data_IF_947627143533
#
_entry.id   IF_947627143533
#
_cell.length_a   1.000
_cell.length_b   1.000
_cell.length_c   1.000
_cell.angle_alpha   90.00
_cell.angle_beta   90.00
_cell.angle_gamma   90.00
#
_symmetry.space_group_name_H-M   'P 1'
#
loop_
_entity.id
_entity.type
_entity.pdbx_description
1 polymer ?
#
# COMPACT_ATOMS: atom_id res chain seq x y z
N UNK A 1 2.28 9.15 -8.40
CA UNK A 1 1.00 8.48 -7.95
C UNK A 1 1.29 8.30 -6.46
N UNK A 2 0.00 8.18 -6.26
CA UNK A 2 -1.34 8.38 -4.68
C UNK A 2 -2.04 7.40 -4.78
N UNK A 3 -0.91 6.13 -3.36
CA UNK A 3 -2.00 5.17 -2.94
C UNK A 3 -2.75 5.73 -2.00
N UNK A 4 -4.07 5.58 -2.05
CA UNK A 4 -4.99 5.74 -1.12
C UNK A 4 -5.54 4.62 -1.03
N UNK A 5 -5.51 4.50 0.88
CA UNK A 5 -5.79 2.65 1.18
C UNK A 5 -6.60 3.35 2.40
N UNK A 6 -8.00 2.55 2.32
CA UNK A 6 -8.95 2.84 3.35
C UNK A 6 -8.86 1.47 4.00
N UNK A 7 -8.39 1.30 5.26
CA UNK A 7 -8.78 0.11 6.03
C UNK A 7 -9.75 0.56 7.24
N UNK A 8 -10.58 -0.27 7.99
CA UNK A 8 -11.11 0.01 8.78
C UNK A 8 -11.75 -1.39 10.01
N UNK A 9 -11.12 -1.09 10.70
CA UNK A 9 -11.66 -2.28 11.99
C UNK A 9 -12.21 -1.83 12.75
N UNK A 10 -13.75 -2.43 13.64
CA UNK A 10 -14.35 -1.22 14.58
C UNK A 10 -13.77 -2.56 15.69
N UNK A 11 -13.12 -3.50 15.74
CA UNK A 11 -13.27 -4.72 17.29
C UNK A 11 -12.02 -4.18 17.57
N UNK A 12 -10.93 -4.21 17.20
CA UNK A 12 -9.45 -4.06 17.67
C UNK A 12 -8.85 -2.56 17.20
N UNK A 13 -9.03 -1.97 16.08
CA UNK A 13 -8.22 -1.11 15.64
C UNK A 13 -7.35 -1.62 14.58
N UNK A 14 -6.73 -0.66 13.80
CA UNK A 14 -5.76 -0.67 13.03
C UNK A 14 -4.63 -0.73 13.57
N UNK A 15 -3.30 -1.53 13.94
CA UNK A 15 -1.99 -1.64 14.21
C UNK A 15 -1.07 -0.89 13.27
N UNK A 16 -1.38 -1.56 12.42
CA UNK A 16 -0.29 -0.83 11.32
C UNK A 16 -0.33 -1.27 9.62
N UNK A 17 -0.18 -0.81 8.60
CA UNK A 17 -0.20 -1.31 7.27
C UNK A 17 1.22 -1.12 6.73
N UNK A 18 1.64 -2.21 6.24
CA UNK A 18 2.58 -2.47 4.81
C UNK A 18 2.22 -2.33 3.32
N UNK A 19 3.06 -1.64 2.66
CA UNK A 19 2.84 -1.38 1.51
C UNK A 19 4.16 -1.82 0.97
N UNK A 20 3.71 -2.52 -0.19
CA UNK A 20 4.67 -3.55 -1.31
C UNK A 20 4.33 -2.92 -2.38
N UNK A 21 5.42 -2.97 -3.15
CA UNK A 21 5.97 -3.00 -4.96
C UNK A 21 6.25 -4.15 -4.96
N UNK A 22 5.63 -4.68 -6.48
CA UNK A 22 6.75 -6.29 -6.56
C UNK A 22 7.19 -7.09 -5.58
N UNK A 23 6.32 -7.12 -4.22
CA UNK A 23 6.48 -8.08 -3.46
C UNK A 23 8.01 -7.34 -2.31
N UNK A 24 7.93 -6.65 -2.44
CA UNK A 24 9.39 -5.49 -1.62
C UNK A 24 8.95 -4.59 -0.94
N UNK A 25 8.86 -4.49 0.70
CA UNK A 25 8.40 -3.77 1.14
C UNK A 25 8.66 -2.14 0.90
N UNK A 26 7.96 -1.19 0.86
CA UNK A 26 8.53 0.14 0.62
C UNK A 26 8.03 0.65 1.73
N UNK A 27 7.11 1.11 2.44
CA UNK A 27 6.51 1.56 3.49
C UNK A 27 5.34 0.88 4.53
N UNK A 28 5.87 1.41 6.22
CA UNK A 28 4.94 0.94 6.95
C UNK A 28 4.63 1.70 7.33
N UNK A 29 3.14 2.39 7.68
CA UNK A 29 2.22 3.07 8.51
C UNK A 29 1.55 2.38 9.54
N UNK A 30 1.87 3.86 10.46
CA UNK A 30 1.11 3.67 11.68
C UNK A 30 0.03 4.66 12.27
N UNK A 31 -0.42 5.54 11.55
CA UNK A 31 -1.03 6.53 11.66
C UNK A 31 -1.90 6.59 10.60
N UNK A 32 -3.55 6.73 11.05
CA UNK A 32 -4.68 7.10 10.14
C UNK A 32 -4.80 8.44 9.89
N UNK A 33 -5.16 9.37 9.14
CA UNK A 33 -5.91 8.35 8.11
C UNK A 33 -3.94 7.99 6.66
N UNK A 34 -4.49 6.78 6.21
CA UNK A 34 -2.98 6.28 5.58
C UNK A 34 -3.37 6.27 4.02
N UNK A 35 -2.22 7.02 4.09
CA UNK A 35 -1.56 7.74 2.21
C UNK A 35 -0.27 6.79 2.38
N UNK A 36 -0.23 6.06 0.82
CA UNK A 36 1.56 6.22 0.06
C UNK A 36 1.70 6.97 -1.04
N UNK A 37 2.68 7.63 -0.85
CA UNK A 37 3.47 8.34 -2.32
C UNK A 37 4.55 7.65 -2.74
N UNK A 38 3.81 7.03 -4.24
CA UNK A 38 4.80 6.44 -4.65
C UNK A 38 5.21 7.24 -5.73
N UNK A 39 6.49 7.22 -6.22
CA UNK A 39 6.94 8.50 -7.65
C UNK A 39 7.87 7.38 -7.85
N UNK A 40 7.73 7.25 -9.08
CA UNK A 40 8.58 5.92 -10.33
C UNK A 40 8.65 6.64 -11.60
N UNK A 41 9.59 7.03 -12.33
CA UNK A 41 9.50 7.36 -13.73
C UNK A 41 9.37 5.73 -14.51
N UNK A 42 8.07 5.21 -14.62
CA UNK A 42 8.62 4.29 -15.86
C UNK A 42 7.32 4.35 -16.44
N UNK A 43 7.76 4.11 -18.09
CA UNK A 43 7.05 3.71 -19.18
C UNK A 43 6.42 2.62 -19.57
N UNK A 44 5.29 1.99 -19.44
CA UNK A 44 4.71 1.25 -20.06
C UNK A 44 5.08 -0.27 -19.14
N UNK A 45 5.45 0.12 -18.24
CA UNK A 45 5.94 -0.83 -16.88
C UNK A 45 4.97 -1.85 -16.13
N UNK A 46 4.72 -2.80 -15.53
CA UNK A 46 4.10 -3.31 -14.76
C UNK A 46 4.52 -3.75 -13.29
N UNK A 47 3.89 -3.01 -12.52
CA UNK A 47 3.98 -2.94 -10.87
C UNK A 47 2.92 -3.66 -10.42
N UNK A 48 3.25 -4.59 -9.33
CA UNK A 48 2.51 -5.53 -8.48
C UNK A 48 2.40 -4.50 -7.00
N UNK A 49 1.03 -3.88 -6.87
CA UNK A 49 1.33 -2.95 -5.19
C UNK A 49 0.46 -4.14 -4.36
N UNK A 50 1.07 -4.48 -3.73
CA UNK A 50 0.02 -4.82 -2.49
C UNK A 50 0.15 -4.23 -0.83
N UNK A 51 -1.24 -4.01 -0.45
CA UNK A 51 -1.24 -3.74 1.29
C UNK A 51 -1.94 -5.09 2.04
N UNK A 52 -0.92 -4.65 3.15
CA UNK A 52 -1.74 -5.72 4.16
C UNK A 52 -1.52 -4.76 5.49
N UNK A 53 -2.80 -4.89 6.20
CA UNK A 53 -3.17 -4.19 7.37
C UNK A 53 -3.09 -5.04 8.21
N UNK A 54 -2.73 -5.05 9.62
CA UNK A 54 -2.69 -5.89 11.11
C UNK A 54 -3.37 -5.51 11.44
N UNK A 55 -4.26 -5.88 12.66
CA UNK A 55 -4.95 -5.33 13.69
C UNK A 55 -4.12 -5.61 15.19
N UNK A 56 -4.66 -4.82 16.61
CA UNK A 56 -4.15 -5.51 17.64
C UNK A 56 -3.94 -6.65 18.13
N UNK A 57 -5.25 -7.53 17.81
CA UNK A 57 -5.34 -8.66 17.62
C UNK A 57 -4.14 -9.69 16.90
N UNK A 58 -3.09 -9.74 16.11
CA UNK A 58 -2.63 -10.52 15.36
C UNK A 58 -3.00 -10.48 14.26
N UNK A 59 -4.33 -10.61 13.75
CA UNK A 59 -5.48 -10.33 12.91
C UNK A 59 -4.62 -9.88 11.75
N UNK A 60 -4.97 -10.40 10.04
CA UNK A 60 -4.54 -9.58 9.19
C UNK A 60 -5.28 -9.59 7.47
N UNK A 61 -5.25 -8.50 7.16
CA UNK A 61 -5.68 -8.38 5.98
C UNK A 61 -5.37 -8.39 4.46
N UNK A 62 -4.86 -8.93 3.32
CA UNK A 62 -4.65 -8.08 2.17
C UNK A 62 -5.10 -7.67 1.33
N UNK A 63 -4.75 -6.86 0.15
CA UNK A 63 -4.83 -6.65 -0.91
C UNK A 63 -3.94 -6.14 -1.86
N UNK A 64 -4.51 -6.57 -3.44
CA UNK A 64 -3.21 -6.24 -4.43
C UNK A 64 -4.06 -6.18 -5.66
N UNK A 65 -3.14 -5.13 -6.41
CA UNK A 65 -3.79 -4.32 -7.78
C UNK A 65 -2.31 -4.28 -8.29
N UNK A 66 -2.43 -5.28 -9.76
CA UNK A 66 -1.38 -4.67 -10.36
C UNK A 66 -1.77 -3.71 -11.74
N UNK A 67 -1.01 -2.34 -12.01
CA UNK A 67 -1.12 -1.47 -12.35
C UNK A 67 -0.41 -1.51 -13.46
N UNK A 68 -0.27 -0.81 -14.51
CA UNK A 68 0.69 -0.51 -15.93
C UNK A 68 0.95 0.79 -15.77
N UNK A 69 1.94 1.17 -15.48
CA UNK A 69 2.35 3.08 -15.24
C UNK A 69 2.76 3.20 -16.51
N UNK A 70 2.81 4.43 -16.46
CA UNK A 70 2.93 5.13 -18.09
C UNK A 70 3.87 7.11 -17.41
N UNK A 71 4.21 6.71 -16.74
CA UNK A 71 5.02 8.62 -16.23
C UNK A 71 6.71 8.52 -17.14
N UNK A 72 6.47 9.75 -16.83
CA UNK A 72 7.69 10.26 -17.39
C UNK A 72 8.33 10.79 -16.54
N UNK A 73 9.65 10.93 -16.37
CA UNK A 73 10.51 11.63 -15.84
C UNK A 73 10.75 12.87 -16.53
N UNK A 74 10.89 14.42 -15.87
CA UNK A 74 11.30 15.74 -16.77
C UNK A 74 12.32 15.96 -16.62
#
# INVERSE_FOLDING_TARGET
>A
MTVEVSVNDAQTGVEKVEFYVNNKLEYTDYVLPQSYSWSECSFGKTYNFKVKAYDYSGNSATDDVTLRVFSFCK
#
